data_IF_750836127621
#
_entry.id   IF_750836127621
#
_cell.length_a   1.000
_cell.length_b   1.000
_cell.length_c   1.000
_cell.angle_alpha   90.00
_cell.angle_beta   90.00
_cell.angle_gamma   90.00
#
_symmetry.space_group_name_H-M   'P 1'
#
loop_
_entity.id
_entity.type
_entity.pdbx_description
1 polymer ?
#
# COMPACT_ATOMS: atom_id res chain seq x y z
N UNK A 1 -32.15 62.92 9.28
CA UNK A 1 -31.04 62.20 9.19
C UNK A 1 -30.94 61.41 10.24
N UNK A 2 -31.27 60.07 9.65
CA UNK A 2 -31.49 58.91 11.03
C UNK A 2 -30.62 57.83 10.14
N UNK A 3 -29.45 57.56 10.10
CA UNK A 3 -29.15 56.40 9.61
C UNK A 3 -29.26 54.90 10.39
N UNK A 4 -30.33 54.51 9.81
CA UNK A 4 -30.61 53.35 10.50
C UNK A 4 -29.70 52.54 10.40
N UNK A 5 -29.40 51.87 11.20
CA UNK A 5 -28.20 50.40 11.25
C UNK A 5 -28.66 49.38 10.59
N UNK A 6 -28.15 49.67 9.64
CA UNK A 6 -28.60 48.53 8.29
C UNK A 6 -27.91 46.75 8.39
N UNK A 7 -26.63 46.89 9.61
CA UNK A 7 -25.70 46.02 9.36
C UNK A 7 -25.68 44.88 10.09
N UNK A 8 -26.43 44.74 10.76
CA UNK A 8 -27.01 43.11 11.27
C UNK A 8 -28.14 42.39 11.54
N UNK A 9 -29.50 43.41 10.78
CA UNK A 9 -30.79 42.70 10.72
C UNK A 9 -31.11 41.70 9.70
N UNK A 10 -31.03 40.81 9.95
CA UNK A 10 -31.58 39.75 8.68
C UNK A 10 -32.70 40.66 7.52
N UNK A 11 -32.62 40.51 6.04
CA UNK A 11 -32.80 41.39 5.30
C UNK A 11 -34.64 41.28 5.35
N UNK A 12 -34.80 39.73 5.75
CA UNK A 12 -36.24 38.96 6.01
C UNK A 12 -36.97 40.22 6.90
N UNK A 13 -36.29 40.54 8.40
CA UNK A 13 -36.98 41.24 9.16
C UNK A 13 -37.10 42.50 8.86
N UNK A 14 -36.22 43.32 8.20
CA UNK A 14 -36.54 44.80 7.40
C UNK A 14 -37.48 44.70 6.35
N UNK A 15 -38.02 43.46 5.35
CA UNK A 15 -38.83 43.02 4.55
C UNK A 15 -40.06 43.46 5.16
N UNK A 16 -40.61 42.48 6.36
CA UNK A 16 -41.89 42.38 6.98
C UNK A 16 -41.69 43.52 8.02
N UNK A 17 -41.06 44.08 8.25
CA UNK A 17 -41.08 45.58 8.87
C UNK A 17 -41.52 46.66 8.02
N UNK A 18 -41.20 46.74 6.62
CA UNK A 18 -41.35 48.07 5.73
C UNK A 18 -42.75 47.34 5.27
N UNK A 19 -43.31 46.07 4.99
CA UNK A 19 -44.42 45.75 4.90
C UNK A 19 -45.72 45.73 5.37
N UNK A 20 -45.48 45.93 6.93
CA UNK A 20 -46.39 46.31 7.92
C UNK A 20 -46.67 47.64 8.03
N UNK A 21 -45.60 48.14 8.37
CA UNK A 21 -45.51 49.90 7.69
C UNK A 21 -45.95 50.29 6.86
N UNK A 22 -45.79 49.57 5.57
CA UNK A 22 -46.56 49.88 4.30
C UNK A 22 -48.10 49.87 4.29
N UNK A 23 -49.07 48.75 5.16
CA UNK A 23 -49.88 48.74 5.04
C UNK A 23 -50.57 49.06 6.17
N UNK A 24 -50.27 49.55 7.47
CA UNK A 24 -50.84 50.47 7.87
C UNK A 24 -50.49 52.05 7.44
N UNK A 25 -49.86 52.34 7.03
CA UNK A 25 -50.07 53.78 6.08
C UNK A 25 -50.57 53.56 5.19
N UNK A 26 -51.15 52.55 4.25
CA UNK A 26 -52.21 52.76 3.38
C UNK A 26 -53.24 52.30 4.02
N UNK A 27 -53.57 51.82 5.13
CA UNK A 27 -55.13 51.60 5.92
C UNK A 27 -55.26 52.85 6.54
N UNK A 28 -54.21 53.80 6.89
CA UNK A 28 -54.66 55.16 7.36
C UNK A 28 -54.86 55.76 6.42
N UNK A 29 -54.34 56.23 5.14
CA UNK A 29 -54.72 56.71 3.79
C UNK A 29 -56.20 56.46 3.72
N UNK A 30 -56.15 55.36 3.32
CA UNK A 30 -57.93 54.56 3.02
C UNK A 30 -59.02 55.51 3.82
N UNK A 31 -58.59 55.48 5.72
CA UNK A 31 -59.57 55.19 6.43
C UNK A 31 -59.31 57.07 6.69
N UNK A 32 -58.40 57.43 6.19
CA UNK A 32 -58.60 59.09 5.87
C UNK A 32 -59.39 60.10 4.68
N UNK A 33 -59.42 59.40 4.14
CA UNK A 33 -60.35 58.76 2.36
C UNK A 33 -61.72 58.86 2.90
N UNK A 34 -61.88 57.79 3.63
CA UNK A 34 -63.66 57.09 3.51
C UNK A 34 -64.48 58.09 4.89
N UNK A 35 -63.38 58.14 5.48
CA UNK A 35 -63.80 59.12 6.79
C UNK A 35 -64.70 60.96 6.35
N UNK A 36 -64.04 61.20 5.13
CA UNK A 36 -63.89 62.38 4.84
C UNK A 36 -64.53 62.56 3.32
N UNK A 37 -65.22 61.61 2.67
CA UNK A 37 -66.22 61.54 1.67
C UNK A 37 -67.11 62.49 1.89
N UNK A 38 -67.50 62.70 3.05
CA UNK A 38 -68.50 63.74 3.20
C UNK A 38 -68.76 64.84 3.91
N UNK A 39 -67.69 65.66 4.23
CA UNK A 39 -67.72 66.91 4.43
C UNK A 39 -66.27 67.85 4.34
N UNK A 40 -66.54 68.69 3.45
CA UNK A 40 -65.67 70.04 2.93
C UNK A 40 -64.68 70.07 3.64
N UNK A 41 -63.65 70.56 2.71
CA UNK A 41 -62.43 71.46 2.96
C UNK A 41 -61.70 71.76 4.36
N UNK A 42 -61.36 71.03 5.12
CA UNK A 42 -60.47 71.26 6.31
C UNK A 42 -59.02 71.29 5.34
N UNK A 43 -58.03 72.54 4.84
CA UNK A 43 -56.65 72.55 4.74
C UNK A 43 -55.78 71.62 5.71
N UNK A 44 -55.73 71.16 7.03
CA UNK A 44 -55.46 70.60 7.77
C UNK A 44 -55.36 69.42 7.18
N UNK A 45 -56.67 68.71 6.92
CA UNK A 45 -56.60 67.62 6.49
C UNK A 45 -56.16 66.48 5.22
N UNK A 46 -56.36 68.36 4.32
CA UNK A 46 -55.20 67.58 2.70
C UNK A 46 -53.90 67.82 3.13
N UNK A 47 -53.36 68.34 4.18
CA UNK A 47 -52.21 68.31 4.38
C UNK A 47 -51.50 67.11 5.34
N UNK A 48 -52.75 66.73 5.93
CA UNK A 48 -52.21 65.48 6.32
C UNK A 48 -52.00 63.97 5.06
N UNK A 49 -53.22 64.03 4.41
CA UNK A 49 -52.96 62.84 3.14
C UNK A 49 -51.85 63.23 2.21
N UNK A 50 -51.06 63.96 2.29
CA UNK A 50 -50.49 64.94 1.57
C UNK A 50 -48.74 64.40 2.80
N UNK A 51 -48.85 64.40 3.58
CA UNK A 51 -48.19 63.59 4.64
C UNK A 51 -47.97 62.26 3.95
N UNK A 52 -49.00 61.88 4.44
CA UNK A 52 -49.09 60.08 4.32
C UNK A 52 -48.89 59.63 3.21
N UNK A 53 -49.54 60.63 2.13
CA UNK A 53 -48.83 59.88 0.40
C UNK A 53 -46.82 60.17 0.55
N UNK A 54 -46.81 61.03 0.70
CA UNK A 54 -45.12 60.84 0.69
C UNK A 54 -44.39 60.23 1.90
N UNK A 55 -45.36 60.02 3.27
CA UNK A 55 -44.66 58.82 3.46
C UNK A 55 -44.64 57.34 2.57
N UNK A 56 -45.49 57.04 2.39
CA UNK A 56 -45.72 56.28 1.23
C UNK A 56 -44.89 56.23 0.19
N UNK A 57 -44.59 57.04 -0.47
CA UNK A 57 -43.65 57.19 -1.50
C UNK A 57 -42.10 56.41 -1.23
N UNK A 58 -41.78 57.52 0.24
CA UNK A 58 -40.48 57.32 1.08
C UNK A 58 -40.30 55.43 0.96
N UNK A 59 -41.28 54.77 1.97
CA UNK A 59 -41.36 53.72 2.08
C UNK A 59 -41.33 52.79 0.97
N UNK A 60 -41.85 52.95 -0.38
CA UNK A 60 -41.99 52.38 -1.77
C UNK A 60 -40.10 52.44 -2.02
N UNK A 61 -39.72 53.53 -2.38
CA UNK A 61 -38.38 53.77 -2.32
C UNK A 61 -37.72 52.76 -1.56
N UNK A 62 -37.69 52.69 -0.35
CA UNK A 62 -36.76 51.71 0.39
C UNK A 62 -37.14 50.47 0.26
N UNK A 63 -38.37 49.74 0.07
CA UNK A 63 -38.50 48.57 -0.82
C UNK A 63 -37.85 48.53 -2.15
N UNK A 64 -37.82 49.39 -2.93
CA UNK A 64 -37.35 49.42 -4.32
C UNK A 64 -35.73 48.97 -4.07
N UNK A 65 -35.02 49.89 -2.88
CA UNK A 65 -33.49 49.94 -2.42
C UNK A 65 -33.30 48.55 -1.91
N UNK A 66 -34.11 47.62 -1.19
CA UNK A 66 -34.78 46.48 -0.25
C UNK A 66 -34.24 45.37 -1.41
N UNK A 67 -35.49 45.41 -2.39
CA UNK A 67 -34.98 44.39 -3.41
C UNK A 67 -34.27 44.63 -4.27
N UNK A 68 -32.86 45.60 -4.46
CA UNK A 68 -31.93 45.65 -5.67
C UNK A 68 -30.75 44.89 -4.83
N UNK A 69 -30.74 45.02 -3.11
CA UNK A 69 -29.81 44.55 -2.51
C UNK A 69 -30.08 43.39 -2.06
N UNK A 70 -31.50 42.67 -2.01
CA UNK A 70 -31.65 41.19 -2.10
C UNK A 70 -31.10 40.59 -3.20
N UNK A 71 -31.49 40.96 -4.40
CA UNK A 71 -30.93 40.95 -5.98
C UNK A 71 -29.63 40.52 -5.95
N UNK A 72 -29.06 41.41 -5.17
CA UNK A 72 -27.23 41.45 -5.12
C UNK A 72 -27.02 40.44 -4.64
N UNK A 73 -27.77 39.76 -3.06
CA UNK A 73 -27.63 39.01 -2.29
C UNK A 73 -27.62 37.42 -2.67
N UNK A 74 -28.70 37.42 -3.62
CA UNK A 74 -29.08 36.32 -4.00
C UNK A 74 -27.66 35.83 -5.27
N UNK A 75 -27.47 36.59 -6.16
CA UNK A 75 -26.54 36.59 -6.98
C UNK A 75 -25.06 35.94 -5.97
N UNK A 76 -24.63 37.42 -5.20
CA UNK A 76 -23.39 36.46 -4.05
C UNK A 76 -23.29 35.02 -3.87
N UNK A 77 -24.91 35.09 -3.42
CA UNK A 77 -24.77 33.61 -2.77
C UNK A 77 -24.46 32.49 -3.78
N UNK A 78 -25.28 32.78 -5.40
CA UNK A 78 -24.85 31.63 -6.10
C UNK A 78 -23.50 31.41 -6.78
N UNK A 79 -22.73 32.68 -6.74
CA UNK A 79 -20.99 32.71 -6.80
C UNK A 79 -20.65 32.25 -5.94
N UNK A 80 -20.77 32.08 -4.89
CA UNK A 80 -20.63 31.23 -3.57
C UNK A 80 -20.73 29.80 -3.25
N UNK A 81 -22.28 29.61 -4.03
CA UNK A 81 -22.10 28.11 -4.22
C UNK A 81 -21.63 27.08 -5.38
N UNK A 82 -21.60 28.53 -6.54
CA UNK A 82 -20.77 27.46 -7.55
C UNK A 82 -18.78 27.44 -7.18
N UNK A 83 -18.39 29.06 -6.21
CA UNK A 83 -17.29 28.52 -5.88
C UNK A 83 -16.80 26.90 -4.72
N UNK A 84 -17.75 27.27 -4.01
CA UNK A 84 -17.87 26.22 -3.01
C UNK A 84 -17.83 24.99 -3.47
N UNK A 85 -18.62 24.43 -4.59
CA UNK A 85 -18.54 23.25 -5.76
C UNK A 85 -17.12 23.16 -6.34
N UNK A 86 -16.52 24.34 -7.05
CA UNK A 86 -15.38 24.14 -7.74
C UNK A 86 -14.25 23.99 -6.62
N UNK A 87 -14.77 24.36 -5.75
CA UNK A 87 -13.40 23.54 -4.42
C UNK A 87 -13.30 22.09 -3.55
N UNK A 88 -15.02 21.80 -3.81
CA UNK A 88 -15.20 20.29 -3.64
C UNK A 88 -14.91 19.35 -4.93
N UNK A 89 -15.35 19.94 -6.02
CA UNK A 89 -14.25 19.44 -7.36
C UNK A 89 -12.43 18.89 -7.42
N UNK A 90 -11.90 20.32 -6.89
CA UNK A 90 -10.65 20.48 -6.69
C UNK A 90 -10.29 19.14 -5.81
N UNK A 91 -10.52 19.53 -4.34
CA UNK A 91 -9.94 18.61 -3.59
C UNK A 91 -10.45 17.10 -3.75
N UNK A 92 -11.59 16.77 -5.15
CA UNK A 92 -11.77 15.32 -4.92
C UNK A 92 -10.41 15.06 -6.15
N UNK A 93 -9.79 16.24 -6.90
CA UNK A 93 -8.68 15.68 -8.13
C UNK A 93 -7.68 15.31 -7.05
N UNK A 94 -7.64 16.26 -6.46
CA UNK A 94 -6.44 16.13 -5.50
C UNK A 94 -6.31 14.95 -4.84
N UNK A 95 -7.52 14.64 -4.46
CA UNK A 95 -7.03 13.03 -3.57
C UNK A 95 -7.06 12.04 -5.02
N UNK A 96 -7.77 12.08 -6.07
CA UNK A 96 -7.30 11.38 -6.66
C UNK A 96 -5.81 11.10 -7.51
N UNK A 97 -5.22 12.35 -7.54
CA UNK A 97 -3.73 12.43 -7.85
C UNK A 97 -2.97 11.54 -6.59
N UNK A 98 -3.11 12.20 -5.52
CA UNK A 98 -2.35 10.98 -4.42
C UNK A 98 -2.49 9.90 -4.38
N UNK A 99 -3.43 9.38 -4.97
CA UNK A 99 -4.01 7.76 -4.74
C UNK A 99 -3.24 7.54 -5.90
N UNK A 100 -3.22 7.96 -6.91
CA UNK A 100 -2.45 7.44 -8.14
C UNK A 100 -0.67 7.44 -7.49
N UNK A 101 -0.64 8.53 -7.32
CA UNK A 101 0.97 8.63 -6.75
C UNK A 101 1.17 7.74 -5.89
N UNK A 102 0.98 7.22 -5.07
CA UNK A 102 0.61 6.07 -4.21
C UNK A 102 0.79 4.58 -4.30
N UNK A 103 0.17 4.48 -5.61
CA UNK A 103 -0.23 3.11 -5.95
C UNK A 103 0.94 3.42 -7.05
N UNK A 104 1.58 3.94 -8.10
CA UNK A 104 2.83 4.19 -8.44
C UNK A 104 4.10 4.14 -7.69
N UNK A 105 3.73 4.56 -6.52
CA UNK A 105 5.28 4.37 -5.69
C UNK A 105 5.38 2.78 -4.87
N UNK A 106 3.98 2.57 -4.65
CA UNK A 106 3.66 1.07 -4.35
C UNK A 106 4.41 0.31 -5.52
N UNK A 107 3.72 0.11 -6.81
CA UNK A 107 4.59 -0.52 -8.02
C UNK A 107 5.95 -0.37 -7.81
N UNK A 108 6.96 1.21 -7.73
CA UNK A 108 8.10 1.15 -8.34
C UNK A 108 8.99 0.25 -6.74
N UNK A 109 8.24 0.31 -5.89
CA UNK A 109 8.85 -0.57 -4.25
C UNK A 109 8.55 -2.03 -4.61
N UNK A 110 7.88 -2.30 -5.58
CA UNK A 110 7.73 -3.57 -5.74
C UNK A 110 8.85 -3.85 -6.74
N UNK A 111 9.16 -3.40 -7.77
CA UNK A 111 10.07 -3.43 -8.87
C UNK A 111 11.24 -3.68 -8.53
N UNK A 112 11.16 -2.44 -7.50
CA UNK A 112 12.90 -2.23 -6.98
C UNK A 112 13.43 -3.93 -5.85
N UNK A 113 12.79 -4.06 -5.41
CA UNK A 113 12.36 -5.48 -4.76
C UNK A 113 12.78 -6.56 -5.51
N UNK A 114 11.84 -6.73 -6.33
CA UNK A 114 12.02 -7.80 -7.48
C UNK A 114 13.50 -7.90 -7.97
N UNK A 115 14.17 -6.26 -8.72
CA UNK A 115 15.08 -6.38 -9.19
C UNK A 115 16.39 -6.65 -8.22
N UNK A 116 16.61 -6.47 -7.10
CA UNK A 116 17.15 -6.28 -5.84
C UNK A 116 17.35 -8.54 -5.67
N UNK A 117 16.25 -9.22 -5.68
CA UNK A 117 16.11 -10.09 -5.57
C UNK A 117 16.84 -11.10 -7.28
N UNK A 118 16.28 -9.84 -8.01
CA UNK A 118 17.12 -10.77 -9.71
C UNK A 118 19.12 -10.57 -9.30
N UNK A 119 19.45 -9.43 -8.74
CA UNK A 119 20.24 -9.11 -8.79
C UNK A 119 21.56 -10.23 -7.61
N UNK A 120 20.63 -10.04 -6.97
CA UNK A 120 21.57 -11.16 -5.86
C UNK A 120 21.58 -12.46 -6.46
N UNK A 121 20.36 -12.96 -6.91
CA UNK A 121 20.63 -14.38 -8.01
C UNK A 121 21.76 -14.41 -8.82
N UNK A 122 21.79 -13.57 -9.92
CA UNK A 122 22.73 -12.79 -10.60
C UNK A 122 24.07 -12.94 -9.94
N UNK A 123 24.32 -12.26 -8.81
CA UNK A 123 25.47 -12.28 -7.88
C UNK A 123 26.02 -13.98 -8.06
N UNK A 124 25.40 -14.69 -7.56
CA UNK A 124 25.13 -15.98 -7.11
C UNK A 124 25.37 -17.09 -8.18
N UNK A 125 25.05 -16.48 -9.26
CA UNK A 125 24.79 -17.48 -10.65
C UNK A 125 26.53 -16.77 -11.21
N UNK A 126 27.15 -15.96 -10.67
CA UNK A 126 28.29 -15.35 -11.17
C UNK A 126 29.52 -15.92 -10.02
N UNK A 127 29.02 -16.06 -9.22
CA UNK A 127 30.21 -16.39 -8.23
C UNK A 127 30.00 -18.28 -8.36
N UNK A 128 28.93 -18.65 -8.74
CA UNK A 128 28.95 -19.77 -9.38
C UNK A 128 29.19 -20.60 -10.24
N UNK A 129 29.52 -19.54 -11.30
CA UNK A 129 29.89 -19.67 -12.48
C UNK A 129 30.56 -20.94 -13.05
N UNK A 130 29.94 -22.18 -13.11
CA UNK A 130 30.95 -23.30 -13.28
C UNK A 130 31.32 -22.94 -14.69
N UNK A 131 32.95 -24.18 -15.08
CA UNK A 131 33.08 -23.87 -16.27
C UNK A 131 32.74 -24.89 -17.15
N UNK A 132 32.20 -24.12 -18.86
CA UNK A 132 31.64 -24.84 -19.40
C UNK A 132 32.06 -26.38 -19.58
N UNK A 133 33.47 -26.46 -19.65
CA UNK A 133 34.13 -28.12 -19.81
C UNK A 133 33.73 -28.60 -18.60
N UNK A 134 33.66 -28.44 -16.88
CA UNK A 134 33.10 -28.93 -15.94
C UNK A 134 31.72 -29.63 -16.19
N UNK A 135 30.91 -28.57 -16.69
CA UNK A 135 29.64 -28.89 -16.91
C UNK A 135 29.37 -30.31 -18.24
N UNK A 136 30.05 -30.07 -19.10
CA UNK A 136 30.15 -30.74 -19.99
C UNK A 136 30.32 -32.29 -19.46
N UNK A 137 31.53 -32.18 -19.02
CA UNK A 137 32.77 -33.62 -18.56
C UNK A 137 31.51 -34.10 -17.24
N UNK A 138 30.89 -33.80 -16.60
CA UNK A 138 30.03 -33.94 -15.21
C UNK A 138 28.89 -34.30 -16.45
N UNK A 139 28.36 -33.86 -17.17
CA UNK A 139 27.17 -34.59 -18.02
C UNK A 139 27.46 -36.06 -18.92
N UNK A 140 28.75 -35.73 -19.14
CA UNK A 140 28.91 -36.69 -20.20
C UNK A 140 29.37 -37.96 -18.82
N UNK A 141 29.35 -37.87 -17.59
CA UNK A 141 29.52 -38.63 -16.47
C UNK A 141 28.51 -39.67 -16.00
N UNK A 142 27.09 -38.55 -16.05
CA UNK A 142 25.70 -38.31 -15.45
C UNK A 142 25.14 -39.34 -16.48
N UNK A 143 25.14 -39.10 -17.77
CA UNK A 143 24.57 -39.63 -19.13
C UNK A 143 24.71 -40.90 -18.88
N UNK A 144 25.75 -42.19 -18.45
CA UNK A 144 26.06 -42.99 -18.01
C UNK A 144 24.96 -43.89 -17.13
N UNK A 145 24.63 -43.03 -16.46
CA UNK A 145 23.24 -43.72 -15.41
C UNK A 145 22.20 -43.04 -15.62
N UNK A 146 21.64 -42.17 -16.88
CA UNK A 146 20.50 -41.78 -16.76
C UNK A 146 20.18 -42.20 -18.50
N UNK A 147 20.59 -42.49 -18.97
CA UNK A 147 20.42 -42.87 -21.11
C UNK A 147 20.78 -44.62 -20.88
N UNK A 148 19.91 -45.08 -21.41
CA UNK A 148 20.13 -46.44 -21.65
C UNK A 148 20.77 -45.77 -23.15
N UNK A 149 21.87 -47.35 -22.88
CA UNK A 149 22.96 -46.98 -24.06
C UNK A 149 22.57 -47.17 -25.61
N UNK A 150 23.53 -46.68 -26.56
CA UNK A 150 22.40 -45.83 -28.06
C UNK A 150 22.31 -47.76 -28.56
N UNK A 151 23.02 -48.66 -28.57
CA UNK A 151 22.40 -50.34 -28.70
C UNK A 151 21.46 -51.10 -27.69
N UNK A 152 20.81 -50.24 -26.52
CA UNK A 152 20.22 -50.82 -25.68
C UNK A 152 19.15 -52.21 -26.08
N UNK A 153 19.06 -53.22 -26.08
CA UNK A 153 18.52 -54.27 -26.99
C UNK A 153 17.86 -54.93 -25.78
N UNK A 154 16.68 -55.09 -25.69
CA UNK A 154 15.81 -55.76 -24.39
C UNK A 154 16.03 -57.22 -24.05
N UNK A 155 16.36 -57.60 -25.06
CA UNK A 155 16.86 -58.68 -25.67
C UNK A 155 18.40 -59.35 -25.23
N UNK A 156 18.84 -58.50 -25.07
CA UNK A 156 20.61 -58.70 -24.71
C UNK A 156 20.97 -58.59 -23.57
N UNK A 157 21.31 -59.50 -22.73
CA UNK A 157 21.28 -59.90 -21.16
C UNK A 157 22.33 -58.73 -20.85
N UNK A 158 22.81 -57.59 -21.31
CA UNK A 158 23.43 -56.36 -20.43
C UNK A 158 22.44 -55.39 -19.97
N UNK A 159 22.13 -55.73 -18.09
CA UNK A 159 21.39 -54.79 -17.89
C UNK A 159 21.71 -53.55 -17.78
N UNK A 160 20.62 -52.47 -17.62
CA UNK A 160 21.29 -50.89 -17.35
C UNK A 160 21.88 -50.93 -16.00
N UNK A 161 23.14 -50.43 -15.81
CA UNK A 161 23.32 -49.47 -14.72
C UNK A 161 22.27 -49.24 -14.20
N UNK A 162 21.82 -49.63 -12.98
CA UNK A 162 20.35 -48.83 -11.65
C UNK A 162 20.80 -47.67 -11.64
N UNK A 163 19.93 -46.72 -11.75
CA UNK A 163 20.00 -45.28 -11.45
C UNK A 163 20.17 -44.81 -9.98
N UNK A 164 20.44 -45.78 -8.94
CA UNK A 164 20.63 -45.31 -8.03
C UNK A 164 21.86 -46.46 -7.54
N UNK A 165 22.51 -46.12 -6.29
CA UNK A 165 23.47 -46.81 -5.75
C UNK A 165 23.55 -48.54 -5.50
N UNK A 166 23.48 -49.44 -6.00
CA UNK A 166 23.79 -51.01 -5.45
C UNK A 166 23.98 -51.45 -4.00
N UNK A 167 23.37 -52.02 -3.33
CA UNK A 167 23.47 -52.81 -2.16
C UNK A 167 24.92 -53.19 -2.33
N UNK A 168 25.48 -53.93 -3.22
CA UNK A 168 26.65 -54.92 -3.65
C UNK A 168 27.66 -53.71 -3.60
N UNK A 169 27.21 -52.17 -4.43
CA UNK A 169 28.20 -51.38 -4.58
C UNK A 169 28.39 -50.75 -3.14
N UNK A 170 27.76 -50.92 -2.33
CA UNK A 170 27.86 -49.98 -0.68
C UNK A 170 28.22 -50.75 -0.28
N UNK A 171 28.66 -52.43 -0.25
CA UNK A 171 29.06 -53.41 0.61
C UNK A 171 30.36 -53.08 0.37
N UNK A 172 31.11 -53.11 -0.77
CA UNK A 172 32.17 -53.32 -1.69
C UNK A 172 33.16 -51.93 -1.10
N UNK A 173 32.40 -50.93 -0.61
CA UNK A 173 32.80 -49.62 -0.90
C UNK A 173 33.74 -48.98 -0.03
N UNK A 174 34.29 -48.43 0.23
CA UNK A 174 35.50 -47.50 1.40
C UNK A 174 34.48 -47.45 2.66
N UNK A 175 33.52 -47.22 2.86
CA UNK A 175 32.73 -46.91 4.25
C UNK A 175 32.79 -48.64 5.02
N UNK A 176 32.19 -49.25 3.74
CA UNK A 176 32.05 -50.59 4.69
C UNK A 176 33.32 -51.23 4.82
N UNK A 177 34.47 -51.22 4.36
CA UNK A 177 35.65 -51.50 4.55
C UNK A 177 36.12 -50.98 5.81
N UNK A 178 35.89 -49.68 5.88
CA UNK A 178 36.41 -48.95 7.56
C UNK A 178 35.24 -49.60 9.08
N UNK A 179 34.27 -49.74 8.48
CA UNK A 179 33.31 -50.28 9.48
C UNK A 179 33.85 -51.94 10.08
N UNK A 180 34.25 -52.54 8.87
CA UNK A 180 34.91 -53.99 9.26
C UNK A 180 36.40 -54.19 10.15
N UNK A 181 36.85 -53.10 9.27
CA UNK A 181 38.35 -52.51 10.05
C UNK A 181 38.18 -52.43 11.96
N UNK A 182 36.93 -51.21 11.90
CA UNK A 182 36.79 -50.86 13.10
C UNK A 182 36.58 -51.90 14.03
N UNK A 183 35.18 -52.57 13.21
CA UNK A 183 35.25 -54.20 14.12
C UNK A 183 36.44 -54.82 14.26
N UNK A 184 36.93 -55.34 13.00
CA UNK A 184 37.84 -56.27 13.91
C UNK A 184 38.90 -55.75 14.87
N UNK A 185 39.38 -53.91 14.81
CA UNK A 185 40.16 -53.58 15.85
C UNK A 185 39.40 -53.71 17.56
N UNK A 186 38.10 -53.55 17.83
CA UNK A 186 37.40 -53.71 18.72
C UNK A 186 37.34 -55.39 18.83
N UNK A 187 37.58 -56.23 17.98
CA UNK A 187 37.50 -57.52 18.33
C UNK A 187 38.84 -58.43 18.64
N UNK A 188 39.58 -57.60 18.44
CA UNK A 188 41.08 -57.76 18.34
C UNK A 188 41.60 -57.25 19.69
N UNK A 189 41.31 -56.16 20.29
CA UNK A 189 41.44 -55.55 21.74
C UNK A 189 40.54 -56.32 22.25
N UNK A 190 39.63 -57.07 22.01
CA UNK A 190 38.77 -58.00 23.35
C UNK A 190 39.61 -59.06 23.46
N UNK A 191 40.58 -59.65 22.77
CA UNK A 191 40.57 -60.74 22.39
C UNK A 191 42.28 -60.95 23.38
N UNK A 192 42.98 -59.69 23.19
CA UNK A 192 44.48 -59.43 23.79
C UNK A 192 44.69 -59.57 25.32
N UNK A 193 43.16 -59.34 26.13
CA UNK A 193 43.17 -58.41 27.32
C UNK A 193 43.64 -59.58 28.28
N UNK A 194 44.35 -61.06 28.18
CA UNK A 194 44.73 -62.80 28.44
C UNK A 194 45.99 -63.24 28.45
N UNK A 195 46.96 -61.61 28.28
CA UNK A 195 48.10 -62.09 28.33
C UNK A 195 49.40 -60.79 29.25
N UNK A 196 49.87 -61.03 29.91
CA UNK A 196 50.34 -59.76 30.85
C UNK A 196 51.92 -60.32 29.94
N UNK A 197 51.87 -58.78 30.02
CA UNK A 197 53.81 -58.63 30.01
C UNK A 197 54.73 -57.59 28.55
N UNK A 198 55.26 -56.11 29.39
CA UNK A 198 56.52 -56.46 28.56
C UNK A 198 56.70 -55.26 27.98
N UNK A 199 57.35 -54.40 27.84
CA UNK A 199 57.78 -52.95 27.71
C UNK A 199 58.47 -53.05 26.02
N UNK A 200 57.89 -52.23 24.94
CA UNK A 200 58.80 -52.12 24.11
C UNK A 200 58.95 -51.41 22.67
N UNK A 201 59.37 -50.18 22.71
CA UNK A 201 59.35 -48.83 21.84
C UNK A 201 59.17 -49.52 20.82
N UNK A 202 58.64 -48.50 19.89
CA UNK A 202 58.65 -48.78 18.17
C UNK A 202 58.47 -47.14 17.48
N UNK A 203 59.42 -46.73 17.20
CA UNK A 203 58.70 -45.33 16.81
C UNK A 203 58.30 -45.59 14.92
N UNK A 204 57.84 -44.20 14.47
CA UNK A 204 57.63 -43.43 13.36
C UNK A 204 56.60 -43.67 12.45
N UNK A 205 56.14 -42.66 12.07
CA UNK A 205 55.16 -42.04 10.84
C UNK A 205 53.68 -42.40 11.09
N UNK A 206 53.08 -41.83 11.54
CA UNK A 206 51.69 -41.38 9.95
C UNK A 206 51.51 -40.16 11.39
N UNK A 207 51.46 -38.79 11.29
CA UNK A 207 50.99 -37.48 12.12
C UNK A 207 49.87 -36.84 11.10
N UNK A 208 49.49 -37.58 10.81
CA UNK A 208 48.14 -37.23 9.85
C UNK A 208 46.53 -37.79 10.22
N UNK A 209 46.61 -38.86 11.04
CA UNK A 209 45.54 -40.04 11.66
C UNK A 209 44.75 -39.54 12.56
N UNK A 210 44.94 -38.31 13.32
CA UNK A 210 43.89 -37.80 14.35
C UNK A 210 42.72 -36.56 14.29
N UNK A 211 42.06 -36.59 12.82
CA UNK A 211 41.22 -36.46 12.16
C UNK A 211 39.79 -37.49 12.73
N UNK A 212 39.25 -37.29 13.70
CA UNK A 212 38.15 -38.07 14.05
C UNK A 212 37.13 -37.95 13.12
N UNK A 213 36.91 -38.99 12.34
CA UNK A 213 35.51 -39.08 11.49
C UNK A 213 34.34 -37.87 12.05
N UNK A 214 34.25 -37.80 13.29
CA UNK A 214 33.42 -36.65 13.79
C UNK A 214 33.54 -35.53 13.24
N UNK A 215 34.69 -34.75 13.15
CA UNK A 215 35.48 -33.66 13.09
C UNK A 215 35.28 -33.15 11.45
N UNK A 216 35.26 -34.40 10.66
CA UNK A 216 34.87 -34.32 8.72
C UNK A 216 33.33 -34.45 8.31
N UNK A 217 33.09 -34.94 9.49
CA UNK A 217 31.27 -35.07 9.43
C UNK A 217 30.57 -33.28 10.04
N UNK A 218 30.84 -32.61 11.25
CA UNK A 218 31.13 -31.27 11.45
C UNK A 218 31.31 -30.48 11.01
N UNK A 219 32.38 -30.39 9.94
CA UNK A 219 32.99 -29.48 9.04
C UNK A 219 31.86 -29.34 8.16
N UNK A 220 30.96 -29.99 7.59
CA UNK A 220 30.09 -29.98 6.09
C UNK A 220 28.47 -29.47 7.18
N UNK A 221 28.56 -28.01 7.33
CA UNK A 221 27.74 -27.06 7.60
C UNK A 221 26.37 -27.43 6.52
N UNK A 222 25.53 -27.86 7.13
CA UNK A 222 24.50 -28.39 6.51
C UNK A 222 22.92 -27.63 6.69
N UNK A 223 23.51 -26.34 7.03
CA UNK A 223 22.43 -24.82 6.92
C UNK A 223 23.36 -24.08 6.93
N UNK A 224 23.45 -23.76 5.55
CA UNK A 224 24.07 -21.74 5.54
C UNK A 224 23.30 -20.90 5.33
N UNK A 225 22.11 -20.98 5.09
CA UNK A 225 21.04 -20.33 5.36
C UNK A 225 19.38 -20.93 5.76
N UNK A 226 19.57 -20.26 7.06
CA UNK A 226 18.54 -19.79 8.04
C UNK A 226 18.68 -18.80 9.17
#
# INVERSE_FOLDING_TARGET
MDSLDVENVPLVNLLDTILTQYNENLRSLLGQLDTEGNRNTNQNATRSRIDTAQKLVKLDQSLQQLFIELTHHQRRQEEIRSTQQLSIESGKAKLKFINSMLDAKSELEEAIADSEKKLKLAHVAEAASPSVSDIIDYAKKLSKFSTAPPNFNPGSGVPPEPPYPVLLALQGGSLSRYRMQKASKVDNAANEDNDEGDYGHGMDDDQFDDMDADDLLLSLDLNPDL
#
